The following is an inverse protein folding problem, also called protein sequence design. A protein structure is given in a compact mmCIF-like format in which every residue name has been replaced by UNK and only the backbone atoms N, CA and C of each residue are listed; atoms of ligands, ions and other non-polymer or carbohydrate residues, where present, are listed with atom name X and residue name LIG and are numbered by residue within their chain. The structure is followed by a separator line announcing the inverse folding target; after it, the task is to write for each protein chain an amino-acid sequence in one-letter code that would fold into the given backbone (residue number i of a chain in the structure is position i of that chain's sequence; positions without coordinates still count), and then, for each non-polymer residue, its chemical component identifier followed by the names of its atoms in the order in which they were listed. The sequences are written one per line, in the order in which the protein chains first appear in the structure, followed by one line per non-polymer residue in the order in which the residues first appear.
data_IF_939338299094
#
_entry.id   IF_939338299094
#
_cell.length_a   1.000
_cell.length_b   1.000
_cell.length_c   1.000
_cell.angle_alpha   90.00
_cell.angle_beta   90.00
_cell.angle_gamma   90.00
#
_symmetry.space_group_name_H-M   'P 1'
#
loop_
_entity.id
_entity.type
_entity.pdbx_description
1 polymer ?
#
# COMPACT_ATOMS: atom_id res chain seq x y z
N UNK A 1 -4.58 7.00 -0.89
CA UNK A 1 -4.07 7.87 0.50
C UNK A 1 -2.57 7.69 0.04
N UNK A 2 -1.49 9.01 0.81
CA UNK A 2 -0.68 8.82 0.65
C UNK A 2 0.29 9.45 1.72
N UNK A 3 0.75 9.20 2.34
CA UNK A 3 1.82 9.20 3.39
C UNK A 3 2.87 10.50 2.88
N UNK A 4 2.53 11.92 3.72
CA UNK A 4 3.65 12.56 3.09
C UNK A 4 4.07 13.11 4.08
N UNK A 5 4.66 12.60 5.06
CA UNK A 5 5.71 12.97 6.00
C UNK A 5 6.17 11.95 6.97
N UNK A 6 7.50 11.11 6.79
CA UNK A 6 7.57 9.80 7.49
C UNK A 6 9.30 10.31 7.78
N UNK A 7 9.69 8.91 7.83
CA UNK A 7 11.59 8.80 7.55
C UNK A 7 11.48 9.05 5.70
N UNK A 8 12.69 9.22 5.65
CA UNK A 8 13.30 9.44 4.35
C UNK A 8 12.99 7.71 3.50
N UNK A 9 13.13 6.89 4.34
CA UNK A 9 12.72 5.32 3.82
C UNK A 9 11.16 4.89 3.21
N UNK A 10 10.32 6.08 4.18
CA UNK A 10 9.21 5.44 4.33
C UNK A 10 8.28 6.02 4.12
N UNK A 11 8.63 7.79 3.24
CA UNK A 11 7.79 8.86 2.96
C UNK A 11 7.08 7.96 1.62
N UNK A 12 5.74 8.53 1.63
CA UNK A 12 5.01 8.34 0.26
C UNK A 12 4.04 6.87 -0.08
N UNK A 13 4.54 5.47 1.49
CA UNK A 13 3.77 4.86 0.56
C UNK A 13 2.14 5.22 0.71
N UNK A 14 1.53 4.63 -0.42
CA UNK A 14 0.29 4.63 -1.05
C UNK A 14 -0.61 3.77 -0.41
N UNK A 15 -1.71 3.84 -0.57
CA UNK A 15 -2.79 2.72 -0.17
C UNK A 15 -4.29 3.00 -0.78
N UNK A 16 -4.52 2.38 -1.70
CA UNK A 16 -6.25 2.54 -2.21
C UNK A 16 -6.84 1.86 -0.93
N UNK A 17 -8.09 2.70 -0.45
CA UNK A 17 -8.66 1.86 0.39
C UNK A 17 -10.32 2.01 -0.43
N UNK A 18 -11.28 0.75 0.42
CA UNK A 18 -12.71 0.68 0.06
C UNK A 18 -13.55 0.31 1.14
N UNK A 19 -13.23 1.40 1.81
CA UNK A 19 -14.69 0.73 3.23
C UNK A 19 -15.67 1.78 2.95
N UNK A 20 -17.01 1.31 3.42
CA UNK A 20 -18.10 1.66 3.71
C UNK A 20 -18.39 2.62 4.70
N UNK A 21 -17.79 3.12 5.33
CA UNK A 21 -17.88 3.85 6.85
C UNK A 21 -16.59 5.10 6.64
N UNK A 22 -17.65 6.47 7.08
CA UNK A 22 -17.32 7.25 7.75
C UNK A 22 -15.92 7.33 8.78
N UNK A 23 -14.77 8.10 7.82
CA UNK A 23 -13.56 7.91 8.20
C UNK A 23 -12.83 9.20 8.07
N UNK A 24 -12.22 9.67 8.91
CA UNK A 24 -10.77 10.81 9.73
C UNK A 24 -9.72 10.44 8.83
N UNK A 25 -8.88 11.41 8.17
CA UNK A 25 -7.72 11.15 7.73
C UNK A 25 -6.60 11.97 8.72
N UNK A 26 -5.27 11.62 9.17
CA UNK A 26 -4.36 12.19 9.58
C UNK A 26 -3.88 13.47 9.23
N UNK A 27 -3.31 14.73 9.23
CA UNK A 27 -2.89 15.65 8.92
C UNK A 27 -1.49 15.22 7.46
N UNK A 28 -1.13 14.40 8.40
CA UNK A 28 0.44 13.71 7.63
C UNK A 28 -0.28 12.78 6.33
N UNK A 29 -1.51 12.60 6.32
CA UNK A 29 -1.54 11.79 5.01
C UNK A 29 -2.97 12.62 3.99
N UNK A 30 -2.24 12.79 2.50
CA UNK A 30 -2.94 13.10 1.68
C UNK A 30 -3.85 12.22 0.90
N UNK A 31 -4.94 12.94 0.70
CA UNK A 31 -6.50 11.82 -0.37
C UNK A 31 -6.66 11.91 -1.80
N UNK A 32 -5.63 11.54 -2.38
CA UNK A 32 -5.45 11.18 -3.74
C UNK A 32 -6.84 10.85 -4.59
N UNK A 33 -7.71 11.90 -5.45
CA UNK A 33 -9.08 11.40 -6.16
C UNK A 33 -8.19 11.42 -7.30
N UNK A 34 -8.33 9.44 -7.55
CA UNK A 34 -8.15 9.59 -9.19
C UNK A 34 -9.19 9.71 -10.15
N UNK A 35 -8.95 9.98 -11.45
CA UNK A 35 -10.31 9.70 -12.88
C UNK A 35 -10.08 8.75 -12.71
N UNK A 36 -11.42 8.85 -13.53
CA UNK A 36 -12.46 7.25 -13.69
C UNK A 36 -10.97 5.99 -14.65
N UNK A 37 -10.00 6.80 -15.55
CA UNK A 37 -9.27 6.36 -16.60
C UNK A 37 -8.14 5.66 -15.62
N UNK A 38 -8.12 5.50 -14.13
CA UNK A 38 -7.25 4.80 -13.13
C UNK A 38 -7.67 4.06 -12.60
N UNK A 39 -7.29 2.96 -12.32
CA UNK A 39 -7.71 2.31 -11.12
C UNK A 39 -7.10 1.93 -10.30
N UNK A 40 -7.97 2.01 -8.73
CA UNK A 40 -6.82 2.38 -7.64
C UNK A 40 -5.94 1.57 -7.05
N UNK A 41 -6.63 0.53 -7.34
CA UNK A 41 -5.34 -1.14 -6.89
C UNK A 41 -4.41 -0.95 -7.91
N UNK A 42 -4.06 -0.24 -8.90
CA UNK A 42 -2.88 -0.17 -10.21
C UNK A 42 -2.19 0.85 -9.79
N UNK A 43 -2.73 2.15 -9.59
CA UNK A 43 -2.23 3.33 -9.03
C UNK A 43 -1.16 3.03 -7.57
N UNK A 44 -2.06 2.82 -6.79
CA UNK A 44 -1.27 1.87 -5.34
C UNK A 44 -0.10 1.24 -5.36
N UNK A 45 -0.38 0.37 -5.71
CA UNK A 45 0.81 -0.74 -6.30
C UNK A 45 2.26 -0.06 -7.37
N UNK A 46 1.87 0.76 -8.19
CA UNK A 46 2.41 1.51 -8.93
C UNK A 46 3.23 2.24 -8.24
N UNK A 47 2.69 3.50 -7.41
CA UNK A 47 3.20 3.90 -6.07
C UNK A 47 4.26 3.87 -5.52
N UNK A 48 4.19 2.31 -5.00
CA UNK A 48 4.89 1.59 -4.12
C UNK A 48 6.12 0.79 -4.67
N UNK A 49 6.22 0.84 -6.04
CA UNK A 49 7.36 0.22 -6.94
C UNK A 49 8.42 1.05 -5.98
N UNK A 50 9.56 0.70 -6.51
CA UNK A 50 10.82 1.04 -6.14
C UNK A 50 11.36 2.48 -6.90
N UNK A 51 11.30 2.42 -8.25
CA UNK A 51 11.70 3.57 -9.29
C UNK A 51 10.61 4.96 -8.90
N UNK A 52 9.70 4.41 -8.68
CA UNK A 52 8.56 5.66 -8.12
C UNK A 52 9.20 6.11 -6.66
N UNK A 53 9.34 4.92 -5.70
CA UNK A 53 9.92 5.70 -4.33
C UNK A 53 11.26 6.13 -4.38
N UNK A 54 11.97 5.53 -5.43
CA UNK A 54 13.33 6.69 -5.43
C UNK A 54 13.28 7.82 -5.90
N UNK A 55 12.47 8.01 -6.78
CA UNK A 55 12.07 9.35 -7.29
C UNK A 55 11.45 10.04 -6.39
N UNK A 56 10.51 9.53 -5.32
CA UNK A 56 10.06 10.21 -4.54
C UNK A 56 11.08 10.54 -3.03
N UNK A 57 11.88 10.01 -3.28
CA UNK A 57 12.92 10.23 -1.61
C UNK A 57 13.94 11.85 -2.47
N UNK A 58 14.13 11.45 -4.25
CA UNK A 58 14.71 12.65 -4.52
C UNK A 58 13.88 14.21 -4.20
N UNK A 59 12.74 14.37 -4.22
CA UNK A 59 12.06 15.11 -4.26
C UNK A 59 11.77 15.93 -2.97
N UNK A 60 11.52 14.36 -1.73
CA UNK A 60 11.50 15.06 -0.40
C UNK A 60 12.30 15.84 -0.06
N UNK A 61 11.84 16.78 0.69
CA UNK A 61 12.01 17.92 1.62
C UNK A 61 12.75 17.64 3.00
N UNK A 62 13.95 17.34 3.15
CA UNK A 62 14.20 17.06 5.07
C UNK A 62 14.51 18.23 5.68
N UNK A 63 13.88 17.74 6.84
CA UNK A 63 14.56 18.32 8.40
C UNK A 63 15.08 16.98 9.11
N UNK A 64 15.86 17.31 10.09
CA UNK A 64 15.85 15.98 11.16
C UNK A 64 15.07 15.01 11.10
N UNK A 65 15.37 13.93 10.85
CA UNK A 65 14.82 12.65 10.70
C UNK A 65 13.44 12.38 10.52
N UNK A 66 13.29 13.61 9.55
CA UNK A 66 11.57 13.76 8.81
C UNK A 66 11.77 14.16 7.64
N UNK A 67 11.12 13.65 6.23
CA UNK A 67 11.08 14.12 5.06
C UNK A 67 9.22 14.32 4.96
N UNK A 68 9.22 15.71 3.78
CA UNK A 68 7.82 15.94 3.58
C UNK A 68 7.68 15.98 1.62
N UNK A 69 6.89 16.17 1.59
CA UNK A 69 6.40 15.55 0.19
C UNK A 69 4.99 16.84 -0.03
N UNK A 70 5.11 17.81 -0.70
CA UNK A 70 3.67 18.47 -0.35
C UNK A 70 2.05 18.08 -1.57
N UNK A 71 1.30 18.75 -1.67
CA UNK A 71 0.94 17.87 -2.73
C UNK A 71 1.02 18.85 -3.96
N UNK A 72 1.49 20.06 -4.23
CA UNK A 72 2.15 20.10 -5.33
C UNK A 72 3.20 19.36 -5.84
N UNK A 73 4.06 18.99 -4.99
CA UNK A 73 5.44 18.62 -5.35
C UNK A 73 4.54 16.85 -6.00
N UNK A 74 3.81 16.32 -5.33
CA UNK A 74 3.18 15.07 -5.73
C UNK A 74 2.31 15.21 -7.08
N UNK A 75 1.73 16.30 -7.34
CA UNK A 75 1.02 16.22 -8.79
C UNK A 75 1.87 16.69 -9.71
N UNK A 76 3.00 17.00 -9.15
CA UNK A 76 4.30 17.27 -10.60
C UNK A 76 5.12 15.77 -10.61
N UNK A 77 4.82 14.79 -10.26
CA UNK A 77 5.26 13.51 -10.51
C UNK A 77 4.84 12.95 -12.01
N UNK A 78 5.94 12.70 -12.54
CA UNK A 78 5.43 12.15 -13.72
C UNK A 78 5.20 10.70 -13.72
N UNK A 79 3.71 10.36 -14.01
CA UNK A 79 3.44 8.49 -13.76
C UNK A 79 3.23 8.27 -15.31
N UNK A 80 3.28 6.66 -15.13
CA UNK A 80 3.23 5.84 -16.50
C UNK A 80 1.45 5.35 -16.38
N UNK A 81 0.64 5.82 -17.30
CA UNK A 81 -0.84 5.01 -17.51
C UNK A 81 -1.04 4.25 -18.25
N UNK A 82 -1.26 3.06 -18.17
CA UNK A 82 -1.45 2.10 -18.95
C UNK A 82 -2.44 1.85 -19.42
N UNK A 83 -3.34 1.32 -20.55
CA UNK A 83 -4.51 1.28 -21.02
C UNK A 83 -5.13 0.72 -19.63
N UNK A 84 -6.75 0.92 -19.86
CA UNK A 84 -7.15 0.57 -18.42
C UNK A 84 -7.49 -0.78 -18.23
N UNK A 85 -7.94 -1.90 -19.54
CA UNK A 85 -7.56 -2.83 -19.40
C UNK A 85 -6.60 -3.93 -19.08
N UNK A 86 -5.33 -3.01 -19.24
CA UNK A 86 -4.32 -3.87 -18.20
C UNK A 86 -4.23 -3.39 -17.28
N UNK A 87 -4.77 -2.35 -16.63
CA UNK A 87 -4.85 -1.68 -15.27
C UNK A 87 -5.72 -2.81 -14.46
N UNK A 88 -6.84 -3.04 -15.23
CA UNK A 88 -7.90 -4.33 -14.29
C UNK A 88 -7.35 -5.78 -14.40
N UNK A 89 -6.61 -5.72 -15.53
CA UNK A 89 -5.95 -7.78 -15.47
C UNK A 89 -5.12 -7.31 -14.62
N UNK A 90 -4.03 -6.62 -14.18
CA UNK A 90 -3.19 -5.96 -13.13
C UNK A 90 -3.82 -6.15 -11.69
N UNK A 91 -4.91 -5.75 -11.14
CA UNK A 91 -5.77 -5.46 -10.38
C UNK A 91 -6.62 -6.59 -9.74
N UNK A 92 -6.93 -7.52 -11.00
CA UNK A 92 -7.61 -8.90 -10.90
C UNK A 92 -6.88 -9.74 -10.34
N UNK A 93 -5.74 -10.02 -11.04
CA UNK A 93 -4.44 -10.67 -10.77
C UNK A 93 -3.68 -10.61 -9.31
N UNK A 94 -3.30 -9.24 -8.44
CA UNK A 94 -2.96 -8.66 -7.58
C UNK A 94 -4.43 -9.11 -6.52
N UNK A 95 -5.69 -9.34 -6.76
CA UNK A 95 -6.71 -9.81 -5.62
C UNK A 95 -6.10 -11.41 -5.82
N UNK A 96 -6.27 -11.74 -6.74
CA UNK A 96 -6.59 -12.99 -6.40
C UNK A 96 -4.80 -13.91 -5.67
N UNK A 97 -3.52 -13.05 -5.90
CA UNK A 97 -2.74 -13.69 -4.90
C UNK A 97 -2.69 -12.90 -3.87
N UNK A 98 -3.35 -11.87 -3.29
CA UNK A 98 -3.52 -11.61 -1.82
C UNK A 98 -4.62 -12.64 -1.64
N UNK A 99 -5.66 -13.00 -2.05
CA UNK A 99 -6.68 -14.58 -1.55
C UNK A 99 -5.60 -15.52 -0.98
N UNK A 100 -4.62 -16.12 -1.98
CA UNK A 100 -3.63 -17.23 -1.90
C UNK A 100 -3.22 -16.47 -0.77
N UNK A 101 -2.52 -15.73 -0.25
CA UNK A 101 -2.11 -15.53 0.93
C UNK A 101 -2.57 -15.22 2.44
N UNK A 102 -3.75 -14.94 2.12
CA UNK A 102 -4.71 -15.09 3.04
C UNK A 102 -4.76 -16.62 3.50
N UNK A 103 -5.02 -17.69 2.06
CA UNK A 103 -5.40 -18.84 3.08
C UNK A 103 -4.38 -19.33 3.24
N UNK A 104 -3.17 -19.33 2.98
CA UNK A 104 -2.23 -19.99 3.41
C UNK A 104 -1.85 -19.56 4.61
N UNK A 105 -2.08 -18.31 5.16
CA UNK A 105 -1.59 -17.33 6.98
C UNK A 105 -2.75 -18.05 7.19
N UNK A 106 -4.21 -18.37 6.56
CA UNK A 106 -5.12 -18.95 8.31
C UNK A 106 -4.20 -20.42 8.14
N UNK A 107 -3.95 -21.17 7.26
CA UNK A 107 -3.51 -22.47 7.36
C UNK A 107 -2.76 -22.65 8.29
N UNK A 108 -1.63 -21.67 8.42
CA UNK A 108 -0.88 -21.84 8.91
C UNK A 108 -0.65 -20.97 10.56
N UNK A 109 -1.61 -20.41 10.85
CA UNK A 109 -2.44 -20.22 11.84
C UNK A 109 -3.09 -21.38 12.74
N UNK A 110 -4.25 -21.70 12.03
CA UNK A 110 -4.99 -23.48 12.60
C UNK A 110 -3.30 -24.36 12.73
N UNK A 111 -2.42 -24.66 11.84
CA UNK A 111 -0.92 -25.86 12.15
C UNK A 111 -0.77 -25.32 13.60
N UNK A 112 -0.29 -23.84 13.79
CA UNK A 112 0.05 -23.35 15.14
C UNK A 112 -0.78 -23.76 16.41
N UNK A 113 -2.11 -23.31 16.07
CA UNK A 113 -3.06 -23.87 17.05
C UNK A 113 -3.30 -25.38 17.63
N UNK A 114 -2.96 -26.03 16.54
CA UNK A 114 -3.37 -27.13 16.28
C UNK A 114 -1.66 -28.19 17.54
N UNK A 115 -1.10 -27.68 16.89
CA UNK A 115 0.44 -28.30 17.60
C UNK A 115 0.61 -27.75 18.75
N UNK A 116 0.17 -26.26 19.09
CA UNK A 116 0.32 -25.28 21.16
C UNK A 116 -1.36 -26.74 21.93
N UNK A 117 -2.42 -27.19 21.42
CA UNK A 117 -2.90 -28.30 21.65
C UNK A 117 -2.40 -29.44 21.65
N UNK A 118 -1.81 -29.89 20.93
CA UNK A 118 -1.26 -31.84 21.26
C UNK A 118 -0.23 -31.47 21.89
N UNK A 119 0.71 -30.22 22.24
CA UNK A 119 2.11 -29.58 23.53
C UNK A 119 1.10 -29.75 24.83
N UNK A 120 0.29 -29.54 24.72
CA UNK A 120 -0.60 -28.89 26.29
C UNK A 120 -1.24 -30.63 26.81
N UNK A 121 -1.62 -31.63 25.75
CA UNK A 121 -2.20 -32.74 26.03
C UNK A 121 -1.08 -33.32 26.50
N UNK A 122 -0.10 -33.83 25.82
CA UNK A 122 0.99 -34.64 25.91
C UNK A 122 1.71 -34.25 26.97
N UNK A 123 2.35 -32.87 27.10
CA UNK A 123 3.45 -32.20 28.08
C UNK A 123 2.83 -31.19 28.67
N UNK A 124 1.66 -30.50 28.89
CA UNK A 124 1.19 -29.98 30.02
C UNK A 124 0.22 -30.09 30.92
#
# INVERSE_FOLDING_TARGET
MFNRTNSLDLIGKTADFDFDEDMVIAGYIIRIRLKETIVPKFFSMYMNTDEVKLHLRTIAKGAVNQANINAQELQGIPIYIPPIELQQQFADFVKQVDKSREEVKKSLEKTQQLYDSLMQEYFG
#
